data_IF_367872749716
#
_entry.id   IF_367872749716
#
_cell.length_a   1.000
_cell.length_b   1.000
_cell.length_c   1.000
_cell.angle_alpha   90.00
_cell.angle_beta   90.00
_cell.angle_gamma   90.00
#
_symmetry.space_group_name_H-M   'P 1'
#
loop_
_entity.id
_entity.type
_entity.pdbx_description
1 polymer ?
#
# COMPACT_ATOMS: atom_id res chain seq x y z
N UNK A 1 32.79 -20.73 64.41
CA UNK A 1 31.31 -20.29 64.53
C UNK A 1 31.46 -19.39 63.74
N UNK A 2 30.87 -19.77 62.41
CA UNK A 2 31.05 -19.06 61.29
C UNK A 2 29.54 -18.52 60.65
N UNK A 3 29.22 -17.16 61.05
CA UNK A 3 28.19 -16.59 60.60
C UNK A 3 28.04 -15.72 59.07
N UNK A 4 27.26 -16.87 57.88
CA UNK A 4 26.90 -16.11 56.76
C UNK A 4 25.71 -15.72 57.21
N UNK A 5 25.29 -14.35 56.65
CA UNK A 5 24.62 -13.51 56.38
C UNK A 5 24.30 -12.98 55.08
N UNK A 6 23.13 -12.96 54.65
CA UNK A 6 22.81 -13.08 53.15
C UNK A 6 22.08 -11.00 53.10
N UNK A 7 21.85 -11.20 51.85
CA UNK A 7 20.73 -10.12 51.01
C UNK A 7 21.44 -8.68 50.93
N UNK A 8 21.49 -8.35 49.96
CA UNK A 8 20.30 -7.41 48.94
C UNK A 8 20.48 -7.42 47.54
N UNK A 9 19.37 -8.50 46.89
CA UNK A 9 19.51 -7.74 45.37
C UNK A 9 18.96 -6.75 45.23
N UNK A 10 19.28 -5.77 44.30
CA UNK A 10 18.37 -4.64 43.99
C UNK A 10 18.04 -5.11 42.36
N UNK A 11 16.83 -5.68 41.98
CA UNK A 11 16.32 -5.93 41.01
C UNK A 11 15.61 -4.33 40.74
N UNK A 12 16.23 -3.30 39.39
CA UNK A 12 15.39 -2.69 39.17
C UNK A 12 14.83 -2.47 38.08
N UNK A 13 13.65 -3.07 37.92
CA UNK A 13 12.94 -3.47 36.88
C UNK A 13 12.37 -1.57 36.42
N UNK A 14 13.14 -1.05 35.18
CA UNK A 14 12.27 -0.02 34.38
C UNK A 14 11.53 -0.24 33.55
N UNK A 15 10.31 -0.71 33.75
CA UNK A 15 9.48 -0.85 32.67
C UNK A 15 8.73 0.53 32.15
N UNK A 16 9.67 0.90 30.88
CA UNK A 16 9.83 1.36 29.76
C UNK A 16 8.35 1.22 29.59
N UNK A 17 6.99 2.08 29.53
CA UNK A 17 5.75 1.99 28.87
C UNK A 17 5.86 2.13 27.21
N UNK A 18 6.18 1.01 26.62
CA UNK A 18 6.61 1.55 25.28
C UNK A 18 4.81 1.70 24.60
N UNK A 19 4.88 2.83 24.91
CA UNK A 19 3.17 3.32 23.87
C UNK A 19 3.52 3.01 22.38
N UNK A 20 2.47 2.21 21.77
CA UNK A 20 2.59 1.81 20.61
C UNK A 20 1.51 3.27 20.02
N UNK A 21 2.65 3.98 19.18
CA UNK A 21 1.91 5.02 18.30
C UNK A 21 1.61 4.49 17.21
N UNK A 22 0.32 4.33 17.08
CA UNK A 22 -0.61 3.60 15.81
C UNK A 22 -0.54 4.93 15.15
N UNK A 23 0.44 4.59 14.44
CA UNK A 23 0.34 5.26 13.09
C UNK A 23 -0.58 5.21 12.11
N UNK A 24 -1.42 5.99 11.88
CA UNK A 24 -2.87 6.33 10.62
C UNK A 24 -2.20 6.30 9.93
N UNK A 25 -2.56 5.74 8.55
CA UNK A 25 -1.76 5.91 7.06
C UNK A 25 -1.76 7.17 6.79
N UNK A 26 -1.31 7.76 6.26
CA UNK A 26 -1.52 8.80 5.71
C UNK A 26 -2.24 8.57 4.45
N UNK A 27 -2.80 8.79 3.40
CA UNK A 27 -3.39 9.23 2.22
C UNK A 27 -2.34 10.01 1.38
N UNK A 28 -1.49 10.04 0.39
CA UNK A 28 -0.47 10.35 -0.24
C UNK A 28 -0.97 11.02 -1.65
N UNK A 29 -2.41 10.54 -2.29
CA UNK A 29 -2.88 11.00 -3.73
C UNK A 29 -3.72 9.95 -4.52
N UNK A 30 -3.87 10.40 -5.59
CA UNK A 30 -4.57 9.23 -6.47
C UNK A 30 -3.67 8.66 -7.56
N UNK A 31 -4.04 7.31 -8.16
CA UNK A 31 -3.38 6.77 -8.65
C UNK A 31 -3.75 7.20 -10.31
N UNK A 32 -2.24 6.96 -10.79
CA UNK A 32 -2.54 7.43 -12.50
C UNK A 32 -2.37 5.87 -12.74
N UNK A 33 -3.56 5.53 -12.93
CA UNK A 33 -3.83 4.20 -14.24
C UNK A 33 -3.12 4.22 -15.17
N UNK A 34 -2.57 5.36 -15.96
CA UNK A 34 -1.76 5.28 -17.18
C UNK A 34 -0.75 5.01 -17.11
N UNK A 35 -0.22 5.51 -16.01
CA UNK A 35 0.98 5.42 -15.31
C UNK A 35 1.55 4.00 -14.77
N UNK A 36 0.55 3.48 -14.13
CA UNK A 36 0.61 1.89 -14.36
C UNK A 36 0.80 1.33 -14.94
N UNK A 37 -0.25 1.45 -16.07
CA UNK A 37 0.28 0.27 -17.18
C UNK A 37 1.13 0.69 -18.12
N UNK A 38 1.87 1.59 -18.34
CA UNK A 38 3.22 1.67 -18.63
C UNK A 38 4.06 1.08 -17.53
N UNK A 39 4.45 1.16 -16.67
CA UNK A 39 5.02 0.33 -16.02
C UNK A 39 5.18 -0.97 -15.12
N UNK A 40 3.89 -1.45 -15.68
CA UNK A 40 3.84 -2.70 -14.95
C UNK A 40 4.06 -3.59 -16.67
N UNK A 41 4.10 -2.77 -17.78
CA UNK A 41 3.98 -3.60 -18.77
C UNK A 41 5.10 -3.36 -19.87
N UNK A 42 5.09 -4.59 -21.35
CA UNK A 42 6.42 -3.34 -21.37
C UNK A 42 5.93 -2.47 -22.58
N UNK A 43 6.65 -1.06 -22.65
CA UNK A 43 6.02 0.45 -23.36
C UNK A 43 5.70 -0.04 -25.13
N UNK A 44 6.28 -1.40 -25.48
CA UNK A 44 6.25 -1.76 -26.88
C UNK A 44 4.77 -2.06 -27.41
N UNK A 45 3.70 -2.61 -25.91
CA UNK A 45 2.25 -2.62 -26.39
C UNK A 45 1.41 -1.80 -26.71
N UNK A 46 2.08 -0.75 -26.27
CA UNK A 46 1.18 0.96 -26.58
C UNK A 46 0.00 0.70 -25.61
N UNK A 47 -0.55 -0.24 -24.07
CA UNK A 47 -1.05 0.26 -23.52
C UNK A 47 -1.86 1.25 -23.17
N UNK A 48 -3.43 1.05 -23.19
CA UNK A 48 -4.32 1.96 -22.45
C UNK A 48 -4.84 1.92 -21.41
N UNK A 49 -5.31 2.86 -20.27
CA UNK A 49 -5.52 2.67 -19.06
C UNK A 49 -7.30 2.96 -19.13
N UNK A 50 -7.93 1.84 -19.44
CA UNK A 50 -9.66 1.84 -19.46
C UNK A 50 -10.35 1.41 -18.27
N UNK A 51 -11.44 2.00 -18.53
CA UNK A 51 -12.55 1.16 -17.07
C UNK A 51 -13.48 0.25 -18.08
N UNK A 52 -13.61 -1.06 -17.44
CA UNK A 52 -14.36 -1.53 -18.38
C UNK A 52 -15.88 -1.90 -17.89
N UNK A 53 -16.32 -1.28 -16.63
CA UNK A 53 -17.70 -0.72 -15.94
C UNK A 53 -17.28 0.64 -15.19
N UNK A 54 -18.34 1.69 -15.40
CA UNK A 54 -18.03 2.43 -15.11
C UNK A 54 -18.89 2.65 -13.21
N UNK A 55 -19.44 1.06 -13.22
CA UNK A 55 -20.36 1.22 -11.57
C UNK A 55 -19.53 0.50 -10.67
N UNK A 56 -17.89 -0.42 -11.50
CA UNK A 56 -16.95 -1.20 -10.58
C UNK A 56 -15.38 -0.44 -10.20
N UNK A 57 -15.05 -0.72 -9.15
CA UNK A 57 -13.80 0.20 -9.32
C UNK A 57 -12.87 -0.83 -9.73
N UNK A 58 -12.80 -2.14 -9.85
CA UNK A 58 -12.03 -2.91 -9.87
C UNK A 58 -11.88 -3.31 -11.49
N UNK A 59 -12.97 -2.58 -12.04
CA UNK A 59 -13.00 -2.85 -13.93
C UNK A 59 -11.56 -2.06 -14.46
N UNK A 60 -11.01 -1.62 -13.63
CA UNK A 60 -9.65 -0.63 -14.52
C UNK A 60 -9.08 -1.90 -15.06
N UNK A 61 -8.36 -1.53 -16.27
CA UNK A 61 -7.53 -2.43 -17.29
C UNK A 61 -6.47 -1.98 -18.21
N UNK A 62 -5.65 -2.45 -18.48
CA UNK A 62 -4.68 -1.89 -19.40
C UNK A 62 -5.26 -2.47 -20.93
N UNK A 63 -5.76 -1.90 -21.71
CA UNK A 63 -5.92 -2.54 -22.62
C UNK A 63 -5.02 -2.61 -24.04
N UNK A 64 -4.83 -3.35 -24.31
CA UNK A 64 -3.66 -3.58 -25.87
C UNK A 64 -4.37 -3.17 -27.03
N UNK A 65 -3.63 -2.82 -28.20
CA UNK A 65 -4.57 -2.33 -29.57
C UNK A 65 -5.60 -3.28 -30.21
N UNK A 66 -4.94 -4.50 -29.55
CA UNK A 66 -5.65 -5.88 -30.69
C UNK A 66 -6.42 -6.60 -29.56
N UNK A 67 -7.44 -5.91 -29.19
CA UNK A 67 -8.38 -6.15 -28.07
C UNK A 67 -7.97 -7.19 -27.09
N UNK A 68 -6.71 -7.38 -26.17
CA UNK A 68 -6.32 -7.58 -25.21
C UNK A 68 -6.25 -7.00 -24.22
N UNK A 69 -7.15 -7.58 -22.10
CA UNK A 69 -6.88 -6.84 -21.51
C UNK A 69 -6.11 -7.18 -20.40
N UNK A 70 -4.77 -6.51 -19.51
CA UNK A 70 -4.18 -6.92 -18.76
C UNK A 70 -5.37 -6.13 -17.26
N UNK A 71 -4.51 -6.84 -15.84
CA UNK A 71 -5.19 -6.40 -14.95
C UNK A 71 -4.15 -5.75 -14.21
N UNK A 72 -4.70 -4.26 -14.08
CA UNK A 72 -3.49 -3.52 -13.00
C UNK A 72 -3.57 -3.60 -12.04
N UNK A 73 -2.27 -4.09 -11.34
CA UNK A 73 -1.74 -4.18 -9.80
C UNK A 73 -1.96 -3.02 -9.21
N UNK A 74 -2.95 -2.46 -8.60
CA UNK A 74 -2.65 -0.75 -8.29
C UNK A 74 -1.89 -1.20 -6.62
N UNK A 75 -1.60 -1.74 -5.64
CA UNK A 75 -0.70 -1.61 -5.02
C UNK A 75 0.52 -1.98 -5.26
N UNK A 76 1.09 -1.88 -6.38
CA UNK A 76 2.36 -1.79 -7.00
C UNK A 76 2.68 -0.72 -7.61
N UNK A 77 1.30 0.22 -8.43
CA UNK A 77 1.04 1.30 -8.70
C UNK A 77 1.60 2.34 -7.67
N UNK A 78 0.78 2.32 -6.82
CA UNK A 78 1.26 2.88 -5.73
C UNK A 78 2.63 2.95 -4.91
N UNK A 79 3.26 1.48 -5.17
CA UNK A 79 4.43 1.77 -4.65
C UNK A 79 5.69 2.30 -5.04
N UNK A 80 4.96 2.72 -6.73
CA UNK A 80 6.02 2.97 -8.09
C UNK A 80 5.41 4.47 -7.84
N UNK A 81 4.93 5.09 -7.95
CA UNK A 81 4.24 6.48 -7.93
C UNK A 81 4.66 7.19 -6.82
N UNK A 82 4.41 6.52 -5.62
CA UNK A 82 4.57 7.25 -3.92
C UNK A 82 6.16 6.95 -3.28
N UNK A 83 6.36 5.72 -3.61
CA UNK A 83 7.65 5.20 -3.12
C UNK A 83 7.45 3.74 -2.40
N UNK A 84 8.57 3.54 -1.65
CA UNK A 84 8.61 2.24 -1.25
C UNK A 84 7.49 2.32 0.28
N UNK A 85 6.50 0.83 0.67
CA UNK A 85 5.55 1.61 1.58
C UNK A 85 3.72 1.97 0.90
N UNK A 86 4.23 2.41 0.07
CA UNK A 86 2.78 3.19 -0.49
C UNK A 86 1.94 2.09 -0.48
N UNK A 87 0.87 1.97 0.12
CA UNK A 87 -0.24 1.05 -0.89
C UNK A 87 -1.49 1.86 -1.34
N UNK A 88 -2.18 0.91 -1.88
CA UNK A 88 -3.85 1.28 -2.45
C UNK A 88 -4.62 0.98 -0.96
N UNK A 89 -5.72 2.30 -1.28
CA UNK A 89 -6.80 2.20 -0.64
C UNK A 89 -7.68 2.60 -2.17
N UNK A 90 -9.56 2.08 -1.41
CA UNK A 90 -10.43 2.29 -2.41
C UNK A 90 -11.42 3.10 -1.64
N UNK A 91 -11.85 4.26 -1.98
CA UNK A 91 -12.76 5.10 -1.51
C UNK A 91 -13.99 4.40 -1.64
N UNK A 92 -14.38 3.45 -2.85
CA UNK A 92 -16.09 3.43 -3.34
C UNK A 92 -15.53 2.27 -4.43
N UNK A 93 -16.45 1.15 -3.81
CA UNK A 93 -16.25 0.06 -4.82
C UNK A 93 -17.20 0.11 -6.30
N UNK A 94 -17.81 0.92 -6.31
CA UNK A 94 -18.86 1.41 -7.50
C UNK A 94 -18.24 2.45 -7.91
N UNK A 95 -16.92 3.19 -7.86
CA UNK A 95 -16.73 4.57 -8.51
C UNK A 95 -15.07 4.10 -8.93
N UNK A 96 -14.69 3.68 -10.09
CA UNK A 96 -13.51 3.53 -10.39
C UNK A 96 -12.40 4.66 -10.52
N UNK A 97 -13.07 5.80 -10.08
CA UNK A 97 -12.01 6.82 -10.10
C UNK A 97 -11.58 6.98 -8.23
N UNK A 98 -11.85 6.33 -7.49
CA UNK A 98 -11.77 6.34 -5.95
C UNK A 98 -10.80 5.53 -5.53
N UNK A 99 -9.79 5.29 -6.44
CA UNK A 99 -8.86 4.80 -6.29
C UNK A 99 -7.92 5.81 -5.35
N UNK A 100 -6.93 5.04 -4.65
CA UNK A 100 -6.13 6.69 -3.96
C UNK A 100 -4.85 5.71 -3.49
N UNK A 101 -3.58 6.21 -3.09
CA UNK A 101 -2.60 5.56 -2.57
C UNK A 101 -2.37 6.24 -0.99
N UNK A 102 -1.82 5.50 -0.15
CA UNK A 102 -1.76 5.70 1.09
C UNK A 102 -0.60 5.11 1.56
N UNK A 103 0.17 5.45 2.80
CA UNK A 103 1.08 4.78 3.97
C UNK A 103 0.82 4.72 5.53
#
# INVERSE_FOLDING_TARGET
MKRILTITAVAGLALFGMGSISASAATLGGVDMQRACNTQYPPSFGLKAVVLDQHNAYSWRCAAPWDNTRQINVNAACANQYGPGAYAGLGSATNPYSWYCRR
#
